data_IF_416028133019
#
_entry.id   IF_416028133019
#
_cell.length_a   1.000
_cell.length_b   1.000
_cell.length_c   1.000
_cell.angle_alpha   90.00
_cell.angle_beta   90.00
_cell.angle_gamma   90.00
#
_symmetry.space_group_name_H-M   'P 1'
#
loop_
_entity.id
_entity.type
_entity.pdbx_description
1 polymer ?
#
# COMPACT_ATOMS: atom_id res chain seq x y z
N UNK A 1 -20.26 -13.90 -9.59
CA UNK A 1 -19.88 -14.52 -7.87
C UNK A 1 -20.33 -15.62 -8.37
N UNK A 2 -19.18 -17.11 -8.06
CA UNK A 2 -20.35 -18.42 -8.06
C UNK A 2 -19.46 -19.06 -7.05
N UNK A 3 -20.81 -19.14 -5.74
CA UNK A 3 -20.52 -19.90 -4.75
C UNK A 3 -20.55 -21.13 -5.14
N UNK A 4 -18.96 -22.28 -4.51
CA UNK A 4 -19.47 -23.57 -4.93
C UNK A 4 -19.94 -24.10 -3.61
N UNK A 5 -21.11 -24.94 -3.56
CA UNK A 5 -21.85 -25.22 -2.65
C UNK A 5 -21.38 -26.44 -2.26
N UNK A 6 -20.35 -26.78 -1.01
CA UNK A 6 -19.92 -27.89 -0.51
C UNK A 6 -20.86 -28.33 0.69
N UNK A 7 -21.14 -29.36 0.73
CA UNK A 7 -22.58 -29.84 1.70
C UNK A 7 -22.13 -30.27 3.25
N UNK A 8 -21.03 -29.55 3.74
CA UNK A 8 -20.86 -30.27 5.05
C UNK A 8 -20.34 -28.81 5.40
N UNK A 9 -21.45 -28.20 6.30
CA UNK A 9 -21.65 -26.95 6.87
C UNK A 9 -20.62 -26.11 7.85
N UNK A 10 -19.23 -26.58 7.45
CA UNK A 10 -18.17 -25.85 7.55
C UNK A 10 -17.37 -24.82 7.00
N UNK A 11 -17.38 -23.12 7.29
CA UNK A 11 -16.62 -22.59 6.34
C UNK A 11 -15.07 -22.46 6.74
N UNK A 12 -14.68 -22.59 5.72
CA UNK A 12 -12.91 -23.24 5.60
C UNK A 12 -12.82 -21.39 6.07
N UNK A 13 -11.66 -21.19 7.08
CA UNK A 13 -11.31 -19.79 6.47
C UNK A 13 -10.56 -19.38 5.77
N UNK A 14 -10.97 -18.66 4.55
CA UNK A 14 -10.21 -18.41 3.19
C UNK A 14 -9.19 -16.80 3.71
N UNK A 15 -7.92 -17.34 3.21
CA UNK A 15 -6.86 -16.05 3.79
C UNK A 15 -7.44 -15.09 2.75
N UNK A 16 -7.45 -14.18 2.97
CA UNK A 16 -7.98 -12.78 2.83
C UNK A 16 -7.20 -11.63 2.94
N UNK A 17 -7.12 -10.55 2.05
CA UNK A 17 -6.89 -9.37 2.58
C UNK A 17 -7.51 -8.23 3.30
N UNK A 18 -6.65 -7.72 4.48
CA UNK A 18 -6.79 -7.18 5.44
C UNK A 18 -6.10 -5.64 5.73
N UNK A 19 -7.17 -5.22 5.07
CA UNK A 19 -7.00 -3.66 4.84
C UNK A 19 -6.46 -3.10 6.30
N UNK A 20 -6.96 -3.48 7.55
CA UNK A 20 -7.05 -3.22 8.91
C UNK A 20 -5.08 -3.91 9.33
N UNK A 21 -4.21 -4.36 8.49
CA UNK A 21 -3.12 -4.63 8.56
C UNK A 21 -2.06 -4.31 8.16
N UNK A 22 -2.95 -3.26 7.12
CA UNK A 22 -1.65 -2.62 6.42
C UNK A 22 -0.91 -1.77 7.07
N UNK A 23 0.34 -1.14 7.51
CA UNK A 23 1.22 -0.84 8.31
C UNK A 23 0.61 0.63 7.95
N UNK A 24 1.46 1.74 9.40
CA UNK A 24 0.71 3.06 9.23
C UNK A 24 1.70 3.99 7.95
N UNK A 25 1.06 5.09 6.94
CA UNK A 25 1.41 5.10 5.90
C UNK A 25 2.67 6.03 6.61
N UNK A 26 2.97 7.23 7.29
CA UNK A 26 3.65 7.68 7.20
C UNK A 26 5.37 7.08 7.91
N UNK A 27 5.10 5.59 8.35
CA UNK A 27 5.86 4.55 8.91
C UNK A 27 6.20 3.70 7.91
N UNK A 28 5.56 3.55 7.13
CA UNK A 28 6.15 2.91 6.17
C UNK A 28 6.56 3.26 4.90
N UNK A 29 6.04 4.70 4.49
CA UNK A 29 7.34 5.54 3.63
C UNK A 29 8.82 6.01 4.63
N UNK A 30 8.86 5.91 5.57
CA UNK A 30 9.65 6.78 6.49
C UNK A 30 10.92 5.39 5.98
N UNK A 31 10.35 4.08 6.06
CA UNK A 31 10.88 2.77 6.18
C UNK A 31 11.76 2.56 4.68
N UNK A 32 11.10 3.03 3.92
CA UNK A 32 10.82 3.15 2.08
C UNK A 32 11.95 3.99 1.79
N UNK A 33 12.78 4.95 2.92
CA UNK A 33 13.18 6.01 3.00
C UNK A 33 13.14 7.17 2.45
N UNK A 34 11.70 7.39 2.46
CA UNK A 34 11.28 8.71 2.20
C UNK A 34 11.26 9.62 3.12
N UNK A 35 12.14 10.77 3.19
CA UNK A 35 11.55 11.95 3.93
C UNK A 35 10.80 12.66 3.60
N UNK A 36 9.52 12.70 4.84
CA UNK A 36 8.28 13.67 4.75
C UNK A 36 8.64 14.78 5.09
N UNK A 37 8.27 15.68 4.39
CA UNK A 37 8.55 17.54 4.49
C UNK A 37 7.30 17.50 4.82
N UNK A 38 6.76 19.28 5.04
CA UNK A 38 5.85 19.83 4.90
C UNK A 38 4.87 19.43 6.55
N UNK A 39 3.62 20.38 6.31
CA UNK A 39 2.91 19.91 7.45
C UNK A 39 1.66 19.85 7.13
N UNK A 40 0.58 19.05 7.61
CA UNK A 40 -0.46 19.47 7.29
C UNK A 40 -1.17 17.63 6.76
N UNK A 41 -2.13 17.08 6.46
CA UNK A 41 -2.26 16.01 5.64
C UNK A 41 -1.39 15.11 4.19
N UNK A 42 -0.99 16.07 3.95
CA UNK A 42 -0.39 15.79 2.51
C UNK A 42 1.25 16.02 2.96
N UNK A 43 1.96 15.39 2.50
CA UNK A 43 3.67 15.88 2.94
C UNK A 43 3.95 15.61 1.78
N UNK A 44 5.07 16.07 1.36
CA UNK A 44 6.04 15.93 0.42
C UNK A 44 7.10 14.74 0.14
N UNK A 45 7.74 14.41 -0.62
CA UNK A 45 8.95 13.73 -0.45
C UNK A 45 9.54 13.31 -2.40
N UNK A 46 10.89 13.30 -1.62
CA UNK A 46 11.51 12.80 -3.15
C UNK A 46 10.81 11.32 -3.57
N UNK A 47 10.40 11.44 -5.23
CA UNK A 47 9.63 10.11 -5.83
C UNK A 47 10.98 9.21 -6.12
N UNK A 48 10.29 7.54 -5.99
CA UNK A 48 11.18 6.41 -6.10
C UNK A 48 11.15 5.98 -7.05
N UNK A 49 10.12 6.69 -7.90
CA UNK A 49 9.24 5.99 -9.55
C UNK A 49 10.71 6.39 -10.71
N UNK A 50 11.31 7.50 -9.93
CA UNK A 50 12.38 7.90 -11.33
C UNK A 50 13.20 8.62 -10.67
N UNK A 51 14.19 8.71 -11.59
CA UNK A 51 15.35 9.94 -11.15
C UNK A 51 14.95 11.37 -10.87
N UNK A 52 15.02 11.19 -9.31
CA UNK A 52 14.33 12.55 -8.75
C UNK A 52 15.13 13.29 -7.74
N UNK A 53 15.23 14.40 -7.65
CA UNK A 53 16.54 15.48 -6.72
C UNK A 53 15.73 16.45 -6.37
N UNK A 54 14.03 16.74 -6.66
CA UNK A 54 13.05 17.61 -6.02
C UNK A 54 12.11 17.25 -5.62
N UNK A 55 11.91 17.14 -4.23
CA UNK A 55 10.55 16.49 -3.57
C UNK A 55 9.36 16.16 -4.64
N UNK A 56 8.65 15.49 -5.41
CA UNK A 56 7.37 15.89 -6.55
C UNK A 56 6.47 14.83 -5.87
N UNK A 57 6.97 13.81 -5.11
CA UNK A 57 5.73 13.11 -4.34
C UNK A 57 4.78 13.85 -3.91
N UNK A 58 3.89 13.40 -3.46
CA UNK A 58 3.10 13.83 -2.43
C UNK A 58 2.23 12.68 -2.15
N UNK A 59 2.32 12.38 -0.50
CA UNK A 59 1.34 11.50 0.41
C UNK A 59 0.42 12.09 1.24
N UNK A 60 -0.73 11.67 1.07
CA UNK A 60 -1.43 11.33 2.44
C UNK A 60 -1.33 10.77 3.99
N UNK A 61 -1.22 11.20 4.60
CA UNK A 61 -0.32 10.13 6.31
C UNK A 61 -1.66 9.43 6.27
N UNK A 62 -2.55 9.76 6.17
CA UNK A 62 -3.76 9.32 6.56
C UNK A 62 -4.27 8.00 6.11
N UNK A 63 -4.32 7.96 4.97
CA UNK A 63 -4.43 7.33 3.66
C UNK A 63 -4.00 6.09 3.19
N UNK A 64 -2.67 6.86 3.09
CA UNK A 64 -1.23 6.28 2.48
C UNK A 64 -2.07 6.68 0.77
N UNK A 65 -2.73 7.05 0.43
CA UNK A 65 -2.55 7.79 -1.11
C UNK A 65 -1.19 8.55 -1.35
N UNK A 66 -0.84 8.17 -2.61
CA UNK A 66 0.01 9.22 -3.33
C UNK A 66 0.10 9.28 -4.71
N UNK A 67 1.15 10.81 -4.96
CA UNK A 67 0.76 11.16 -6.60
C UNK A 67 2.04 12.02 -6.02
N UNK A 68 2.81 11.26 -7.23
CA UNK A 68 4.04 12.21 -7.67
C UNK A 68 3.54 13.24 -9.26
N UNK A 69 3.79 14.27 -9.29
CA UNK A 69 3.33 15.21 -10.28
C UNK A 69 4.43 15.22 -11.78
N UNK A 70 5.25 14.61 -11.73
CA UNK A 70 6.19 14.45 -12.47
C UNK A 70 6.04 13.14 -13.34
N UNK A 71 6.09 11.76 -12.89
CA UNK A 71 6.05 10.80 -13.61
C UNK A 71 5.06 9.95 -13.45
N UNK A 72 3.70 11.01 -12.46
CA UNK A 72 2.61 10.47 -12.90
C UNK A 72 2.00 8.91 -11.96
N UNK A 73 3.35 8.76 -10.86
CA UNK A 73 2.87 7.11 -10.30
C UNK A 73 1.72 7.99 -8.92
N UNK A 74 0.79 7.05 -9.02
CA UNK A 74 -0.20 7.12 -7.78
C UNK A 74 -0.88 6.08 -7.56
N UNK A 75 -1.44 6.14 -6.28
CA UNK A 75 -2.02 4.93 -5.81
C UNK A 75 -2.85 4.98 -4.57
N UNK A 76 -3.92 4.56 -4.32
CA UNK A 76 -4.55 4.55 -2.56
C UNK A 76 -4.33 4.52 -1.84
N UNK A 77 -3.18 3.76 -1.91
CA UNK A 77 -2.63 3.33 -0.15
C UNK A 77 -1.26 2.69 -0.24
N UNK A 78 -0.89 2.60 0.81
CA UNK A 78 0.61 1.38 1.06
C UNK A 78 0.84 0.56 0.27
N UNK A 79 -0.17 -0.03 -0.13
CA UNK A 79 -0.55 -1.50 -0.85
C UNK A 79 0.06 -1.08 -2.17
N UNK A 80 -0.94 0.23 -2.87
CA UNK A 80 -0.68 0.49 -4.28
C UNK A 80 0.90 1.10 -4.36
N UNK A 81 1.42 1.58 -3.40
CA UNK A 81 2.54 2.19 -3.44
C UNK A 81 3.72 0.88 -3.61
N UNK A 82 3.22 -0.13 -2.63
CA UNK A 82 4.32 -1.50 -2.34
C UNK A 82 4.38 -1.94 -4.17
N UNK A 83 3.33 -2.32 -4.55
CA UNK A 83 2.97 -3.00 -5.69
C UNK A 83 3.51 -2.52 -6.57
N UNK A 84 3.73 -1.53 -7.27
CA UNK A 84 4.33 -0.10 -7.61
C UNK A 84 5.90 -0.55 -7.39
N UNK A 85 6.26 0.21 -6.13
CA UNK A 85 7.88 0.44 -6.38
C UNK A 85 8.35 -1.17 -6.43
N UNK A 86 7.78 -2.48 -6.05
CA UNK A 86 8.91 -3.33 -5.80
C UNK A 86 8.18 -4.58 -7.43
N UNK A 87 6.95 -3.76 -8.12
CA UNK A 87 6.66 -4.58 -9.55
C UNK A 87 6.30 -6.06 -9.01
N UNK A 88 4.93 -5.67 -7.90
CA UNK A 88 4.80 -6.79 -7.13
C UNK A 88 3.01 -7.27 -7.89
N UNK A 89 2.57 -8.41 -7.96
CA UNK A 89 0.73 -8.65 -7.87
C UNK A 89 0.50 -8.51 -6.71
N UNK A 90 -0.64 -8.35 -6.50
CA UNK A 90 -1.94 -7.67 -5.13
C UNK A 90 -1.55 -8.55 -4.04
N UNK A 91 -1.48 -9.89 -4.05
CA UNK A 91 -1.65 -11.06 -3.43
C UNK A 91 0.32 -10.97 -2.88
N UNK A 92 1.05 -10.82 -3.41
CA UNK A 92 2.18 -10.61 -2.93
C UNK A 92 2.79 -9.47 -2.32
N UNK A 93 2.06 -8.29 -2.78
CA UNK A 93 2.63 -7.26 -1.88
C UNK A 93 1.83 -7.65 -0.64
N UNK A 94 0.47 -7.99 -1.01
CA UNK A 94 0.05 -8.01 0.50
C UNK A 94 0.34 -9.16 1.70
N UNK A 95 0.68 -9.77 0.97
CA UNK A 95 1.71 -10.54 2.29
C UNK A 95 2.93 -10.44 2.53
N UNK A 96 3.75 -9.36 1.53
CA UNK A 96 5.02 -8.79 2.38
C UNK A 96 4.51 -7.84 2.98
N UNK A 97 3.58 -6.93 3.08
CA UNK A 97 3.18 -6.39 3.78
C UNK A 97 2.35 -7.01 5.12
N UNK A 98 1.96 -8.06 5.72
CA UNK A 98 1.44 -8.80 6.73
C UNK A 98 -0.25 -8.64 6.42
N UNK A 99 -0.50 -7.88 5.39
CA UNK A 99 -1.95 -7.75 5.56
C UNK A 99 -2.71 -8.78 4.45
N UNK A 100 -2.13 -10.43 4.14
CA UNK A 100 -3.02 -11.13 3.84
C UNK A 100 -2.63 -12.59 4.93
N UNK A 101 -3.96 -13.40 5.01
CA UNK A 101 -4.13 -14.36 5.85
C UNK A 101 -5.46 -14.47 6.20
N UNK A 102 -5.85 -15.40 7.58
CA UNK A 102 -6.83 -15.94 7.98
C UNK A 102 -7.56 -14.72 8.74
N UNK A 103 -8.68 -14.64 8.96
CA UNK A 103 -9.88 -13.95 10.23
C UNK A 103 -9.14 -14.61 11.42
N UNK A 104 -8.69 -13.33 12.35
CA UNK A 104 -8.68 -13.28 13.75
C UNK A 104 -9.90 -14.00 14.34
#
# INVERSE_FOLDING_TARGET
MRYVSSSSGVIKPVCAFRRDRLPLPTKYYQEQGLVLKGGGEWKSAVCPFHDDSTPSLRVKTETGAFRCMVCSAHGGDVLAFHMQRYNLPFVAAARALGAWGLPK
#
